data_IF_814843364624
#
_entry.id   IF_814843364624
#
_cell.length_a   1.000
_cell.length_b   1.000
_cell.length_c   1.000
_cell.angle_alpha   90.00
_cell.angle_beta   90.00
_cell.angle_gamma   90.00
#
_symmetry.space_group_name_H-M   'P 1'
#
loop_
_entity.id
_entity.type
_entity.pdbx_description
1 polymer ?
#
# COMPACT_ATOMS: atom_id res chain seq x y z
N UNK A 1 -0.76 9.88 -5.64
CA UNK A 1 -0.15 10.93 -5.12
C UNK A 1 1.28 11.34 -5.71
N UNK A 2 1.56 12.77 -6.03
CA UNK A 2 2.88 13.36 -6.74
C UNK A 2 3.55 13.63 -5.06
N UNK A 3 5.01 12.13 -5.17
CA UNK A 3 5.73 12.04 -4.05
C UNK A 3 6.66 13.37 -3.70
N UNK A 4 6.31 13.39 -1.80
CA UNK A 4 7.35 14.21 -1.46
C UNK A 4 8.13 13.51 -0.68
N UNK A 5 8.42 12.39 -0.92
CA UNK A 5 9.00 11.68 0.32
C UNK A 5 10.56 11.07 -0.63
N UNK A 6 11.77 11.66 0.30
CA UNK A 6 13.03 11.74 -0.42
C UNK A 6 13.45 10.47 -0.27
N UNK A 7 13.89 9.90 -0.94
CA UNK A 7 14.54 8.63 -0.95
C UNK A 7 13.70 7.52 -1.40
N UNK A 8 12.08 7.62 -1.54
CA UNK A 8 11.86 6.59 -1.84
C UNK A 8 11.92 5.93 -3.14
N UNK A 9 11.83 4.77 -3.32
CA UNK A 9 12.29 3.89 -5.06
C UNK A 9 10.93 4.17 -5.36
N UNK A 10 11.09 4.82 -7.23
CA UNK A 10 9.83 5.09 -7.86
C UNK A 10 9.07 3.96 -8.25
N UNK A 11 8.92 2.70 -8.28
CA UNK A 11 8.37 1.80 -8.32
C UNK A 11 7.66 1.24 -6.56
N UNK A 12 7.95 1.27 -5.82
CA UNK A 12 7.44 1.22 -4.32
C UNK A 12 6.15 2.11 -4.23
N UNK A 13 6.78 3.56 -4.74
CA UNK A 13 6.05 4.61 -4.54
C UNK A 13 4.66 4.47 -4.91
N UNK A 14 4.93 3.94 -6.82
CA UNK A 14 3.73 3.27 -7.52
C UNK A 14 2.99 2.22 -6.67
N UNK A 15 3.78 1.36 -6.20
CA UNK A 15 2.92 0.24 -5.45
C UNK A 15 1.95 0.42 -4.16
N UNK A 16 2.53 1.49 -3.14
CA UNK A 16 1.89 1.80 -2.50
C UNK A 16 0.63 2.74 -2.79
N UNK A 17 0.97 3.66 -3.86
CA UNK A 17 -0.40 4.21 -4.25
C UNK A 17 -0.99 3.21 -4.54
N UNK A 18 -0.95 2.27 -5.33
CA UNK A 18 -2.23 1.69 -5.76
C UNK A 18 -2.46 1.06 -5.23
N UNK A 19 -1.63 0.36 -4.01
CA UNK A 19 -2.52 -0.32 -3.00
C UNK A 19 -3.64 0.34 -2.06
N UNK A 20 -3.12 1.37 -1.56
CA UNK A 20 -4.20 2.25 -1.00
C UNK A 20 -5.51 2.54 -1.81
N UNK A 21 -4.82 2.97 -2.99
CA UNK A 21 -6.03 3.10 -3.77
C UNK A 21 -7.07 1.63 -3.90
N UNK A 22 -6.81 0.47 -4.18
CA UNK A 22 -7.80 -0.65 -3.91
C UNK A 22 -8.06 -0.43 -2.74
N UNK A 23 -7.01 -0.53 -1.38
CA UNK A 23 -7.78 -0.40 -0.06
C UNK A 23 -8.98 0.59 0.20
N UNK A 24 -8.86 1.50 -0.55
CA UNK A 24 -10.36 2.40 -0.35
C UNK A 24 -11.36 2.18 -1.04
N UNK A 25 -11.62 0.88 -2.30
CA UNK A 25 -12.66 0.70 -2.77
C UNK A 25 -13.38 -0.19 -1.74
N UNK A 26 -12.82 -0.80 -0.73
CA UNK A 26 -13.12 -1.17 0.13
C UNK A 26 -13.93 -1.32 1.29
N UNK A 27 -15.19 -1.59 1.65
CA UNK A 27 -16.20 -1.10 2.83
C UNK A 27 -15.18 -1.20 4.73
N UNK A 28 -14.46 -0.46 4.32
CA UNK A 28 -13.77 -0.23 5.80
C UNK A 28 -14.38 0.64 6.71
N UNK A 29 -14.27 0.47 7.91
CA UNK A 29 -14.75 1.13 9.07
C UNK A 29 -14.18 2.55 8.95
N UNK A 30 -12.72 2.73 8.58
CA UNK A 30 -12.22 3.89 8.32
C UNK A 30 -11.14 3.70 7.54
N UNK A 31 -11.51 4.58 6.12
CA UNK A 31 -10.25 4.46 4.78
C UNK A 31 -8.58 5.21 5.67
N UNK A 32 -7.65 4.23 5.03
CA UNK A 32 -6.15 5.34 5.05
C UNK A 32 -6.35 6.89 4.45
N UNK A 33 -6.06 7.72 5.18
CA UNK A 33 -5.49 9.07 4.97
C UNK A 33 -4.36 9.45 4.67
N UNK A 34 -4.11 10.42 3.97
CA UNK A 34 -2.62 11.18 3.51
C UNK A 34 -1.46 10.23 4.86
N UNK A 35 -1.77 10.92 5.77
CA UNK A 35 -0.69 10.96 7.06
C UNK A 35 -0.71 9.27 7.06
N UNK A 36 -1.27 8.67 7.61
CA UNK A 36 -1.04 7.05 7.11
C UNK A 36 -0.32 6.94 6.17
N UNK A 37 -0.86 7.01 4.76
CA UNK A 37 0.29 6.82 4.08
C UNK A 37 1.37 7.22 4.05
N UNK A 38 1.58 8.29 4.58
CA UNK A 38 2.93 8.93 4.82
C UNK A 38 3.84 7.99 5.52
N UNK A 39 2.95 7.80 6.38
CA UNK A 39 3.89 7.07 7.64
C UNK A 39 4.33 5.76 7.15
N UNK A 40 3.38 4.92 6.69
CA UNK A 40 3.92 3.51 6.16
C UNK A 40 4.59 3.51 4.64
N UNK A 41 4.98 4.27 4.39
CA UNK A 41 5.51 5.06 2.81
C UNK A 41 7.13 5.31 3.95
N UNK A 42 6.95 5.52 4.88
CA UNK A 42 8.35 5.69 5.51
C UNK A 42 9.08 5.10 6.35
N UNK A 43 8.32 4.33 6.58
CA UNK A 43 7.96 3.00 7.45
C UNK A 43 8.85 1.52 6.73
N UNK A 44 8.34 1.80 5.45
CA UNK A 44 8.67 0.81 4.33
C UNK A 44 10.34 1.29 4.12
N UNK A 45 10.94 2.58 3.80
CA UNK A 45 11.87 2.66 3.07
C UNK A 45 12.93 2.71 4.80
N UNK A 46 12.36 2.73 5.99
CA UNK A 46 13.00 2.58 6.84
C UNK A 46 13.27 1.08 6.98
N UNK A 47 12.25 0.13 6.57
CA UNK A 47 12.74 -1.21 6.36
C UNK A 47 13.78 -1.79 5.14
N UNK A 48 14.29 -0.82 4.53
CA UNK A 48 15.31 -0.72 3.10
C UNK A 48 14.27 -1.74 2.01
N UNK A 49 13.53 -1.75 1.84
CA UNK A 49 12.09 -1.98 0.81
C UNK A 49 12.02 -1.02 -0.23
N UNK A 50 12.11 -1.98 -0.93
CA UNK A 50 12.30 -1.60 -2.74
C UNK A 50 11.28 -1.76 -3.95
N UNK A 51 10.73 -2.52 -3.46
CA UNK A 51 8.94 -3.25 -3.86
C UNK A 51 8.15 -3.80 -2.63
N UNK A 52 6.80 -3.25 -3.02
CA UNK A 52 5.98 -3.79 -2.25
C UNK A 52 5.91 -5.67 -1.93
N UNK A 53 6.23 -6.37 -1.17
CA UNK A 53 6.18 -7.99 -0.83
C UNK A 53 4.78 -7.83 -0.15
N UNK A 54 3.44 -8.88 -0.46
CA UNK A 54 2.69 -9.29 0.33
C UNK A 54 3.52 -9.60 1.70
N UNK A 55 4.49 -10.40 2.38
CA UNK A 55 5.00 -10.41 3.88
C UNK A 55 4.96 -8.94 4.32
N UNK A 56 5.65 -8.17 3.84
CA UNK A 56 5.95 -6.66 4.34
C UNK A 56 4.51 -6.48 4.79
N UNK A 57 3.61 -5.93 3.66
CA UNK A 57 2.44 -5.25 4.29
C UNK A 57 1.59 -6.35 4.95
N UNK A 58 1.77 -7.43 5.05
CA UNK A 58 1.14 -8.39 6.27
C UNK A 58 1.53 -7.67 7.50
N UNK A 59 3.14 -7.81 7.79
CA UNK A 59 3.73 -7.30 8.63
C UNK A 59 3.44 -5.90 9.19
N UNK A 60 2.74 -4.63 7.81
CA UNK A 60 3.02 -3.41 8.22
C UNK A 60 1.21 -3.04 8.46
N UNK A 61 0.29 -3.32 7.69
CA UNK A 61 -0.82 -3.32 7.83
C UNK A 61 -1.70 -2.63 9.07
N UNK A 62 -1.08 -2.56 10.53
CA UNK A 62 -1.40 -1.43 11.65
C UNK A 62 -1.05 -0.36 11.67
N UNK A 63 -0.09 0.34 10.72
CA UNK A 63 0.38 1.44 10.29
C UNK A 63 -0.29 2.46 9.98
N UNK A 64 -1.22 1.52 8.70
CA UNK A 64 -2.60 1.89 7.74
C UNK A 64 -3.43 1.81 7.89
N UNK A 65 -4.17 0.39 8.89
CA UNK A 65 -5.22 0.33 9.51
C UNK A 65 -5.39 0.32 10.87
N UNK A 66 -6.63 1.08 11.46
CA UNK A 66 -6.28 1.35 13.12
C UNK A 66 -7.18 0.46 13.77
N UNK A 67 -8.03 -0.38 13.09
CA UNK A 67 -9.22 -0.86 13.68
C UNK A 67 -8.75 -1.98 13.31
N UNK A 68 -9.34 -3.23 14.19
CA UNK A 68 -8.56 -4.73 14.20
C UNK A 68 -9.57 -5.16 13.23
N UNK A 69 -11.07 -4.92 13.16
CA UNK A 69 -12.05 -5.49 12.53
C UNK A 69 -11.41 -5.17 10.51
N UNK A 70 -10.77 -3.99 10.37
CA UNK A 70 -10.17 -3.59 9.46
C UNK A 70 -9.24 -4.57 9.00
N UNK A 71 -8.68 -4.92 10.11
CA UNK A 71 -7.14 -5.95 9.38
C UNK A 71 -7.59 -7.02 9.30
N UNK A 72 -8.70 -7.39 9.98
CA UNK A 72 -8.94 -8.95 9.86
C UNK A 72 -9.72 -9.17 8.79
N UNK A 73 -10.45 -8.22 8.46
CA UNK A 73 -10.99 -8.24 6.52
C UNK A 73 -9.93 -8.51 6.00
N UNK A 74 -8.76 -7.77 5.89
CA UNK A 74 -7.68 -8.10 5.21
C UNK A 74 -6.61 -8.74 5.41
N UNK A 75 -7.13 -9.88 5.90
CA UNK A 75 -5.93 -11.11 6.12
C UNK A 75 -6.10 -12.21 5.08
N UNK A 76 -4.92 -12.91 4.90
CA UNK A 76 -5.17 -14.08 4.08
C UNK A 76 -5.25 -14.05 3.10
N UNK A 77 -6.40 -14.56 1.99
CA UNK A 77 -6.36 -14.89 0.40
C UNK A 77 -7.30 -13.26 0.17
N UNK A 78 -7.86 -12.26 1.32
CA UNK A 78 -8.43 -11.63 0.82
C UNK A 78 -6.82 -10.47 0.71
N UNK A 79 -6.04 -10.61 1.47
CA UNK A 79 -5.03 -9.46 1.61
C UNK A 79 -3.88 -10.02 0.56
N UNK A 80 -4.07 -11.19 0.40
CA UNK A 80 -2.88 -11.35 -1.13
C UNK A 80 -3.87 -11.38 -2.57
N UNK A 81 -5.21 -11.17 -2.37
CA UNK A 81 -5.68 -10.77 -3.62
C UNK A 81 -5.64 -9.40 -3.97
N UNK A 82 -5.45 -8.49 -2.75
CA UNK A 82 -5.65 -7.03 -3.05
C UNK A 82 -4.31 -6.65 -3.32
N UNK A 83 -3.15 -7.21 -2.65
CA UNK A 83 -1.68 -7.26 -3.01
C UNK A 83 -1.36 -7.31 -4.46
N UNK A 84 -2.06 -8.74 -5.30
CA UNK A 84 -1.68 -9.05 -6.22
C UNK A 84 -2.57 -7.46 -7.47
N UNK A 85 -3.96 -7.71 -7.30
CA UNK A 85 -4.54 -6.41 -8.22
C UNK A 85 -3.37 -4.82 -7.77
N UNK A 86 -3.21 -4.72 -6.92
CA UNK A 86 -2.54 -3.20 -6.45
C UNK A 86 -0.93 -3.17 -7.61
N UNK A 87 -0.18 -4.78 -7.68
CA UNK A 87 0.87 -4.80 -8.06
C UNK A 87 0.41 -4.76 -9.68
N UNK A 88 -0.34 -5.20 -10.49
CA UNK A 88 -0.75 -4.89 -11.80
C UNK A 88 -1.33 -4.01 -11.89
N UNK A 89 -2.18 -2.78 -11.35
CA UNK A 89 -2.35 -1.62 -11.62
C UNK A 89 -1.32 -1.04 -11.45
N UNK A 90 -0.11 -0.83 -10.33
CA UNK A 90 1.29 -0.11 -10.76
C UNK A 90 1.76 -0.27 -11.86
N UNK A 91 2.09 -1.10 -11.88
CA UNK A 91 2.21 -1.51 -13.56
C UNK A 91 1.95 -1.18 -15.02
N UNK A 92 0.41 -1.14 -14.92
CA UNK A 92 -0.42 -0.74 -15.89
C UNK A 92 -0.30 1.18 -15.87
N UNK A 93 -0.30 1.46 -14.17
CA UNK A 93 0.22 3.08 -14.64
C UNK A 93 1.52 3.72 -15.21
N UNK A 94 2.69 2.57 -14.93
CA UNK A 94 3.49 2.82 -15.62
C UNK A 94 3.80 2.72 -17.10
N UNK A 95 3.06 2.22 -17.61
CA UNK A 95 2.56 1.97 -19.27
C UNK A 95 2.28 3.26 -19.75
N UNK A 96 1.29 3.99 -19.02
CA UNK A 96 0.74 5.06 -19.43
C UNK A 96 1.23 6.14 -19.51
N UNK A 97 2.12 6.54 -18.67
CA UNK A 97 3.40 7.64 -18.69
C UNK A 97 4.65 7.63 -19.32
N UNK A 98 4.90 6.44 -20.44
CA UNK A 98 5.68 6.23 -20.69
C UNK A 98 5.89 6.43 -22.16
#
# INVERSE_FOLDING_TARGET
>A
MRTKAPGVEPLLARQVTAFIQEMRELELFKSPGVAETLDWTAALVALDERALSLQTVAETLGVILKYQDDIDLLSGDSLQALHERSIVQAQTNAALVS
#
